data_IF_527798861039
#
_entry.id   IF_527798861039
#
_cell.length_a   1.000
_cell.length_b   1.000
_cell.length_c   1.000
_cell.angle_alpha   90.00
_cell.angle_beta   90.00
_cell.angle_gamma   90.00
#
_symmetry.space_group_name_H-M   'P 1'
#
loop_
_entity.id
_entity.type
_entity.pdbx_description
1 polymer ?
#
# COMPACT_ATOMS: atom_id res chain seq x y z
N UNK A 1 -56.70 27.09 39.64
CA UNK A 1 -55.00 27.93 39.40
C UNK A 1 -54.29 27.03 40.27
N UNK A 2 -53.76 26.19 38.93
CA UNK A 2 -52.75 25.70 37.65
C UNK A 2 -51.31 25.67 39.51
N UNK A 3 -50.58 24.68 39.35
CA UNK A 3 -49.08 24.54 39.23
C UNK A 3 -48.11 24.68 39.97
N UNK A 4 -47.01 24.55 40.43
CA UNK A 4 -45.90 23.49 39.84
C UNK A 4 -45.44 22.58 40.84
N UNK A 5 -45.36 21.52 40.65
CA UNK A 5 -44.51 20.38 41.00
C UNK A 5 -43.60 20.33 40.08
N UNK A 6 -42.16 20.84 40.77
CA UNK A 6 -40.49 20.71 40.81
C UNK A 6 -39.97 19.03 40.65
N UNK A 7 -39.92 19.01 39.29
CA UNK A 7 -39.26 17.78 38.68
C UNK A 7 -38.34 17.91 38.81
N UNK A 8 -37.42 17.68 39.33
CA UNK A 8 -36.05 17.18 39.39
C UNK A 8 -35.61 16.74 38.25
N UNK A 9 -34.26 17.10 37.15
CA UNK A 9 -33.98 16.30 36.21
C UNK A 9 -32.74 15.68 36.66
N UNK A 10 -33.15 14.31 37.37
CA UNK A 10 -32.31 13.14 37.06
C UNK A 10 -30.80 13.27 35.85
N UNK A 11 -30.07 13.62 36.70
CA UNK A 11 -28.61 13.05 36.58
C UNK A 11 -28.67 12.20 35.08
N UNK A 12 -28.51 12.77 34.29
CA UNK A 12 -28.00 12.37 32.76
C UNK A 12 -26.33 12.84 32.88
N UNK A 13 -25.72 11.34 33.52
CA UNK A 13 -24.31 11.77 33.26
C UNK A 13 -24.21 10.61 32.31
N UNK A 14 -24.18 11.08 31.26
CA UNK A 14 -23.77 10.61 29.42
C UNK A 14 -22.31 10.34 29.50
N UNK A 15 -22.11 8.76 29.43
CA UNK A 15 -20.56 8.12 29.72
C UNK A 15 -19.68 8.95 28.57
N UNK A 16 -18.93 9.54 29.02
CA UNK A 16 -17.46 9.85 28.57
C UNK A 16 -16.41 8.33 28.91
N UNK A 17 -16.91 7.95 28.03
CA UNK A 17 -16.31 6.47 27.37
C UNK A 17 -15.06 7.19 26.94
N UNK A 18 -14.10 7.00 26.96
CA UNK A 18 -13.15 7.32 26.16
C UNK A 18 -12.89 6.30 25.04
N UNK A 19 -13.40 6.68 23.75
CA UNK A 19 -12.95 6.01 22.51
C UNK A 19 -11.51 6.09 22.83
N UNK A 20 -11.08 4.42 23.16
CA UNK A 20 -9.32 4.44 22.97
C UNK A 20 -9.69 4.05 21.06
N UNK A 21 -8.96 5.17 20.51
CA UNK A 21 -8.88 4.86 19.13
C UNK A 21 -7.57 3.96 19.30
N UNK A 22 -8.00 2.86 18.86
CA UNK A 22 -6.58 1.98 17.95
C UNK A 22 -5.62 2.48 17.10
N UNK A 23 -4.95 3.23 17.97
CA UNK A 23 -4.00 3.72 16.88
C UNK A 23 -2.93 2.68 16.12
N UNK A 24 -3.79 2.14 15.05
CA UNK A 24 -3.18 1.64 14.51
C UNK A 24 -1.75 1.24 13.83
N UNK A 25 -0.89 0.64 14.29
CA UNK A 25 0.34 0.55 14.36
C UNK A 25 0.83 0.39 13.14
N UNK A 26 1.76 1.35 12.48
CA UNK A 26 1.86 1.42 11.36
C UNK A 26 2.69 0.43 10.63
N UNK A 27 2.28 -0.22 9.73
CA UNK A 27 3.32 -1.08 8.70
C UNK A 27 4.77 -0.59 8.50
N UNK A 28 5.82 -1.15 8.29
CA UNK A 28 6.98 -0.20 8.36
C UNK A 28 7.45 -1.26 7.51
N UNK A 29 7.76 -0.65 5.88
CA UNK A 29 8.11 -0.92 4.60
C UNK A 29 10.14 -1.15 5.12
N UNK A 30 10.60 -2.41 5.30
CA UNK A 30 11.55 -2.79 5.63
C UNK A 30 12.83 -2.20 4.43
N UNK A 31 12.00 -2.81 3.56
CA UNK A 31 13.03 -2.73 2.06
C UNK A 31 12.41 -3.32 0.72
N UNK A 32 12.73 -3.01 -0.28
CA UNK A 32 12.43 -3.47 -1.54
C UNK A 32 13.59 -3.66 -2.38
N UNK A 33 13.08 -5.02 -2.87
CA UNK A 33 14.24 -5.62 -3.96
C UNK A 33 13.59 -6.14 -5.18
N UNK A 34 14.28 -6.30 -6.20
CA UNK A 34 14.09 -6.76 -7.23
C UNK A 34 15.23 -8.28 -7.72
N UNK A 35 13.94 -8.74 -8.97
CA UNK A 35 14.62 -10.05 -9.38
C UNK A 35 13.76 -10.73 -10.75
N UNK A 36 15.10 -10.20 -11.72
CA UNK A 36 14.79 -9.84 -12.99
C UNK A 36 14.99 -11.27 -14.22
N UNK A 37 14.37 -11.94 -14.60
CA UNK A 37 14.72 -13.01 -15.89
C UNK A 37 13.75 -12.94 -16.44
N UNK A 38 14.13 -13.18 -18.18
CA UNK A 38 14.12 -13.14 -19.29
C UNK A 38 12.43 -13.26 -19.10
N UNK A 39 11.64 -12.27 -19.53
CA UNK A 39 9.87 -11.90 -19.52
C UNK A 39 9.73 -11.80 -18.51
N UNK A 40 10.64 -11.95 -17.29
CA UNK A 40 9.53 -11.85 -15.89
C UNK A 40 10.23 -10.82 -14.75
N UNK A 41 9.30 -9.83 -14.08
CA UNK A 41 10.11 -9.40 -12.68
C UNK A 41 9.14 -9.63 -11.70
N UNK A 42 10.22 -9.90 -11.05
CA UNK A 42 9.82 -10.11 -9.34
C UNK A 42 10.21 -8.67 -8.49
N UNK A 43 9.36 -8.04 -7.92
CA UNK A 43 9.34 -7.08 -6.99
C UNK A 43 9.40 -7.52 -5.26
N UNK A 44 9.60 -7.61 -4.36
CA UNK A 44 9.52 -7.85 -2.78
C UNK A 44 9.57 -6.88 -2.29
N UNK A 45 8.67 -6.83 -1.76
CA UNK A 45 8.41 -5.77 -0.38
C UNK A 45 8.56 -6.38 0.74
N UNK A 46 9.42 -6.13 1.93
CA UNK A 46 8.96 -6.71 2.97
C UNK A 46 9.05 -5.34 4.32
N UNK A 47 7.97 -5.64 5.09
CA UNK A 47 7.17 -4.97 6.27
C UNK A 47 7.67 -5.58 7.55
N UNK A 48 7.27 -4.72 8.50
CA UNK A 48 7.38 -5.32 10.02
C UNK A 48 5.62 -6.50 10.12
N UNK A 49 5.01 -5.74 9.58
CA UNK A 49 3.70 -6.55 9.66
C UNK A 49 2.96 -6.08 8.43
N UNK A 50 2.31 -7.28 7.89
CA UNK A 50 1.84 -7.21 6.36
C UNK A 50 0.45 -5.80 6.14
N UNK A 51 0.52 -5.71 5.14
CA UNK A 51 -0.51 -4.12 5.38
C UNK A 51 -1.14 -4.90 4.12
N UNK A 52 -2.80 -3.87 4.44
CA UNK A 52 -3.82 -4.20 3.40
C UNK A 52 -3.11 -3.16 2.29
N UNK A 53 -3.57 -3.61 0.75
CA UNK A 53 -3.03 -3.32 -0.03
C UNK A 53 -4.14 -2.73 -1.38
N UNK A 54 -4.04 -2.03 -1.77
CA UNK A 54 -4.68 -1.77 -3.64
C UNK A 54 -3.82 -1.68 -4.74
N UNK A 55 -3.78 -2.36 -6.18
CA UNK A 55 -2.98 -2.62 -6.65
C UNK A 55 -3.76 -2.00 -7.87
N UNK A 56 -3.07 -1.13 -8.96
CA UNK A 56 -3.71 -0.68 -10.02
C UNK A 56 -2.68 -0.80 -11.13
N UNK A 57 -2.80 -0.54 -11.81
CA UNK A 57 -1.93 -1.15 -13.19
C UNK A 57 -2.54 -0.30 -14.70
N UNK A 58 -1.75 1.18 -15.02
CA UNK A 58 -2.42 1.93 -16.19
C UNK A 58 -1.32 1.93 -16.89
N UNK A 59 -1.29 1.87 -18.57
CA UNK A 59 -0.16 1.62 -19.29
C UNK A 59 1.02 0.51 -18.55
N UNK A 60 1.79 1.81 -19.22
CA UNK A 60 3.49 1.11 -18.45
C UNK A 60 3.59 1.52 -17.12
N UNK A 61 2.59 1.34 -15.99
CA UNK A 61 2.79 1.64 -14.53
C UNK A 61 1.91 1.50 -13.98
N UNK A 62 2.61 0.56 -12.76
CA UNK A 62 1.74 -0.62 -11.79
C UNK A 62 1.56 0.78 -10.53
N UNK A 63 1.00 0.81 -9.69
CA UNK A 63 0.43 1.80 -7.98
C UNK A 63 0.27 0.73 -7.48
N UNK A 64 0.92 0.76 -6.61
CA UNK A 64 0.88 -0.38 -5.08
C UNK A 64 0.39 0.98 -4.43
N UNK A 65 -0.67 1.39 -3.53
CA UNK A 65 -1.25 1.82 -2.16
C UNK A 65 -1.07 0.71 -1.26
N UNK A 66 -0.55 1.21 -0.46
CA UNK A 66 -0.03 0.32 0.83
C UNK A 66 -1.10 0.85 2.43
N UNK A 67 -2.04 0.41 2.80
CA UNK A 67 -2.62 1.08 4.06
C UNK A 67 -1.53 1.51 5.08
N UNK A 68 -2.15 2.84 5.43
CA UNK A 68 -1.18 2.96 6.84
C UNK A 68 0.31 2.40 7.53
N UNK A 69 1.20 3.07 6.21
CA UNK A 69 2.14 1.98 5.97
C UNK A 69 3.29 3.56 6.00
N UNK A 70 4.68 3.14 6.47
CA UNK A 70 5.65 3.94 6.56
C UNK A 70 6.74 3.45 5.71
N UNK A 71 8.12 4.28 5.23
CA UNK A 71 9.16 3.79 5.07
C UNK A 71 10.11 3.50 5.98
N UNK A 72 10.77 2.86 6.24
CA UNK A 72 12.26 2.42 7.14
C UNK A 72 12.90 3.92 6.87
N UNK A 73 13.45 4.58 7.72
CA UNK A 73 14.66 5.65 7.68
C UNK A 73 15.67 5.27 7.02
N UNK A 74 16.36 3.47 6.57
CA UNK A 74 16.76 2.77 5.62
C UNK A 74 16.72 2.73 4.64
N UNK A 75 15.40 2.91 4.51
CA UNK A 75 15.08 2.23 2.91
C UNK A 75 15.33 2.82 1.55
N UNK A 76 15.43 2.21 0.87
CA UNK A 76 15.84 2.70 -0.58
C UNK A 76 15.11 2.38 -1.58
N UNK A 77 14.65 3.09 -2.43
CA UNK A 77 14.20 2.95 -3.84
C UNK A 77 14.88 2.17 -4.92
N UNK A 78 14.13 1.29 -5.64
CA UNK A 78 15.05 0.57 -6.51
C UNK A 78 15.43 1.71 -7.78
N UNK A 79 16.60 1.44 -8.21
CA UNK A 79 17.01 2.21 -9.73
C UNK A 79 16.29 1.42 -10.70
N UNK A 80 16.67 2.14 -11.74
CA UNK A 80 15.77 1.97 -13.01
C UNK A 80 16.89 0.71 -13.46
N UNK A 81 16.15 0.53 -14.51
CA UNK A 81 17.35 -0.11 -15.57
C UNK A 81 16.69 -0.25 -17.03
N UNK A 82 16.95 -1.35 -18.05
CA UNK A 82 16.26 -1.51 -19.24
C UNK A 82 14.83 -1.78 -19.54
N UNK A 83 14.69 -2.76 -18.58
CA UNK A 83 12.82 -3.18 -18.19
C UNK A 83 12.10 -2.02 -17.40
N UNK A 84 12.53 -1.77 -16.21
CA UNK A 84 11.83 -0.88 -15.23
C UNK A 84 12.69 0.50 -14.94
N UNK A 85 11.67 1.65 -15.53
CA UNK A 85 12.49 2.93 -15.83
C UNK A 85 13.04 3.69 -14.56
N UNK A 86 11.80 3.53 -13.49
CA UNK A 86 12.20 4.10 -12.28
C UNK A 86 11.35 3.44 -10.88
N UNK A 87 11.40 3.54 -9.54
CA UNK A 87 10.47 3.69 -9.06
C UNK A 87 10.08 5.24 -8.21
N UNK A 88 9.03 5.51 -7.65
CA UNK A 88 8.54 6.81 -7.38
C UNK A 88 8.28 6.34 -6.26
N UNK A 89 7.85 6.99 -4.76
CA UNK A 89 7.01 7.29 -3.51
C UNK A 89 6.70 8.18 -3.35
N UNK A 90 5.06 7.92 -2.93
CA UNK A 90 4.49 9.02 -2.24
C UNK A 90 3.64 9.04 -1.01
N UNK A 91 3.03 9.62 -0.29
CA UNK A 91 2.08 9.50 0.44
C UNK A 91 0.96 10.06 0.22
N UNK A 92 -0.08 9.26 0.19
CA UNK A 92 -1.42 9.71 0.00
C UNK A 92 -2.12 9.07 1.48
N UNK A 93 -2.84 10.38 1.74
CA UNK A 93 -3.39 10.46 3.91
C UNK A 93 -2.58 9.67 4.35
N UNK A 94 -3.26 8.27 5.64
CA UNK A 94 -1.71 7.59 5.66
C UNK A 94 -1.28 6.52 5.11
N UNK A 95 -1.52 7.08 3.85
CA UNK A 95 -1.04 5.52 3.00
C UNK A 95 0.05 5.79 1.86
N UNK A 96 0.96 4.53 1.93
CA UNK A 96 2.04 4.55 1.29
C UNK A 96 1.56 4.81 0.04
N UNK A 97 2.21 5.38 -0.98
CA UNK A 97 2.23 4.98 -2.65
C UNK A 97 3.61 4.66 -3.21
N UNK A 98 3.27 3.47 -3.89
CA UNK A 98 4.34 3.32 -4.93
C UNK A 98 4.20 2.78 -6.19
N UNK A 99 4.73 3.70 -6.91
CA UNK A 99 4.98 3.91 -8.07
C UNK A 99 5.65 3.34 -8.87
N UNK A 100 5.63 1.97 -9.71
CA UNK A 100 7.25 1.59 -10.57
C UNK A 100 6.56 1.48 -12.31
N UNK A 101 7.81 2.41 -12.99
CA UNK A 101 7.37 2.63 -14.38
C UNK A 101 8.14 1.76 -15.15
N UNK A 102 7.41 0.93 -15.76
CA UNK A 102 8.07 0.32 -17.00
C UNK A 102 8.65 0.99 -18.58
N UNK A 103 9.32 0.37 -19.21
CA UNK A 103 9.85 0.82 -20.63
C UNK A 103 8.37 0.27 -21.48
N UNK A 104 8.19 -0.96 -21.48
CA UNK A 104 6.51 -1.42 -21.76
C UNK A 104 5.58 -2.00 -21.31
N UNK A 105 4.38 -1.80 -21.81
CA UNK A 105 3.21 -2.22 -20.74
C UNK A 105 3.73 -3.49 -19.72
N UNK A 106 3.17 -3.32 -19.01
CA UNK A 106 3.96 -5.19 -18.28
C UNK A 106 2.32 -5.75 -18.50
N UNK A 107 1.94 -6.72 -18.72
CA UNK A 107 1.11 -7.44 -19.95
C UNK A 107 0.30 -8.19 -18.61
N UNK A 108 0.56 -8.52 -17.63
CA UNK A 108 0.29 -9.09 -16.34
C UNK A 108 0.63 -8.77 -15.33
N UNK A 109 -0.27 -8.71 -14.09
CA UNK A 109 0.45 -8.52 -12.28
C UNK A 109 0.11 -9.00 -11.70
N UNK A 110 0.77 -9.95 -10.69
CA UNK A 110 -0.31 -10.64 -9.90
C UNK A 110 0.86 -10.52 -8.34
N UNK A 111 -0.02 -10.52 -7.39
CA UNK A 111 0.01 -10.36 -6.26
C UNK A 111 0.08 -11.41 -5.07
N UNK A 112 1.23 -11.70 -4.82
CA UNK A 112 1.40 -12.76 -3.62
C UNK A 112 1.98 -12.11 -2.07
N UNK A 113 0.98 -12.66 -1.58
CA UNK A 113 1.68 -12.26 0.64
C UNK A 113 2.02 -13.49 0.70
N UNK A 114 3.19 -13.30 1.20
CA UNK A 114 4.28 -14.49 2.45
C UNK A 114 3.98 -13.66 3.55
N UNK A 115 2.82 -14.76 4.65
CA UNK A 115 2.66 -14.36 6.09
C UNK A 115 3.85 -14.56 6.42
N UNK A 116 4.75 -15.53 6.01
CA UNK A 116 5.58 -16.29 7.33
C UNK A 116 6.71 -15.13 7.33
N UNK A 117 6.97 -13.82 6.39
CA UNK A 117 8.27 -12.94 6.13
C UNK A 117 7.87 -11.53 6.24
N UNK A 118 6.41 -11.65 6.60
CA UNK A 118 5.15 -10.25 6.43
C UNK A 118 5.65 -9.76 4.95
N UNK A 119 5.60 -10.05 4.00
CA UNK A 119 6.39 -10.11 2.40
C UNK A 119 4.85 -9.76 1.26
N UNK A 120 4.91 -8.91 0.49
CA UNK A 120 4.53 -8.74 -0.53
C UNK A 120 5.29 -9.06 -2.09
N UNK A 121 4.81 -9.93 -3.25
CA UNK A 121 5.76 -10.20 -3.78
C UNK A 121 4.51 -9.56 -5.29
N UNK A 122 5.18 -8.46 -6.04
CA UNK A 122 5.00 -8.24 -7.05
C UNK A 122 5.18 -9.50 -8.35
N UNK A 123 4.30 -10.19 -8.98
CA UNK A 123 4.63 -11.31 -9.96
C UNK A 123 4.40 -10.81 -11.38
N UNK A 124 5.21 -9.92 -11.98
CA UNK A 124 4.77 -9.06 -13.16
C UNK A 124 5.89 -9.60 -14.61
N UNK A 125 4.70 -9.76 -15.50
CA UNK A 125 5.18 -10.66 -16.44
C UNK A 125 5.35 -9.34 -17.54
N UNK A 126 6.69 -9.42 -18.02
CA UNK A 126 7.51 -7.83 -18.67
C UNK A 126 6.61 -7.80 -20.11
N UNK A 127 6.06 -6.32 -20.65
CA UNK A 127 5.74 -6.16 -21.89
C UNK A 127 7.19 -6.26 -22.48
N UNK A 128 6.92 -6.17 -23.91
CA UNK A 128 8.06 -5.89 -25.21
C UNK A 128 7.56 -5.09 -26.37
N UNK A 129 8.74 -5.21 -26.79
CA UNK A 129 8.17 -3.94 -28.31
C UNK A 129 7.10 -4.65 -29.40
N UNK A 130 6.74 -6.18 -29.20
CA UNK A 130 6.30 -6.62 -29.80
C UNK A 130 3.98 -6.86 -28.97
N UNK A 131 4.36 -6.92 -27.72
CA UNK A 131 3.27 -6.58 -26.93
C UNK A 131 2.94 -5.21 -26.82
N UNK A 132 3.64 -4.44 -26.95
CA UNK A 132 3.14 -3.27 -26.73
C UNK A 132 2.41 -2.48 -28.64
N UNK A 133 2.45 -3.19 -29.53
CA UNK A 133 1.34 -3.16 -30.45
C UNK A 133 0.61 -3.17 -30.84
N UNK A 134 0.05 -4.45 -29.88
CA UNK A 134 -1.38 -4.94 -30.26
C UNK A 134 -1.38 -4.62 -28.33
N UNK A 135 -1.96 -3.92 -28.06
CA UNK A 135 -2.64 -3.63 -26.45
C UNK A 135 -4.33 -4.29 -26.12
#
# INVERSE_FOLDING_TARGET
>A
MKNKAKIMPLFVILLFLPLKQAMADSAILRQVSKTTETGKMQIFLRFSSLPTYKLETQGKRIDLVLSNTVPAQSFRMLSGDEKMIRMISGKQGEDLLLSFYFRYPPQHVRVKKIEETASIMLDIQLGNPLSARYP
#
